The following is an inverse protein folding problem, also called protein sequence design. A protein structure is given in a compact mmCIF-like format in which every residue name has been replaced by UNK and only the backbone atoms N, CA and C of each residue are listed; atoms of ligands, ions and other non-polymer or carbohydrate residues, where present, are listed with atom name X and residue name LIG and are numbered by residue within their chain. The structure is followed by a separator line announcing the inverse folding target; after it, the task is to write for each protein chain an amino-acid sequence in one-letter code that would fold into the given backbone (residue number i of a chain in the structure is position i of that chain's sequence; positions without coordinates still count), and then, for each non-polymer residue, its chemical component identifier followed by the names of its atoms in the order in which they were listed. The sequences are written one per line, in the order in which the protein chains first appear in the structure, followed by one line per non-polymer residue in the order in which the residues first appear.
data_IF_420547175637
#
_entry.id   IF_420547175637
#
_cell.length_a   1.000
_cell.length_b   1.000
_cell.length_c   1.000
_cell.angle_alpha   90.00
_cell.angle_beta   90.00
_cell.angle_gamma   90.00
#
_symmetry.space_group_name_H-M   'P 1'
#
loop_
_entity.id
_entity.type
_entity.pdbx_description
1 polymer ?
#
# COMPACT_ATOMS: atom_id res chain seq x y z
N UNK A 1 8.56 20.53 -10.10
CA UNK A 1 8.08 19.82 -8.87
C UNK A 1 9.15 18.83 -8.88
N UNK A 2 9.96 18.28 -7.46
CA UNK A 2 11.05 17.43 -7.12
C UNK A 2 10.13 16.30 -6.79
N UNK A 3 10.09 15.33 -7.41
CA UNK A 3 9.30 14.32 -6.97
C UNK A 3 10.23 12.94 -6.83
N UNK A 4 9.96 12.12 -6.02
CA UNK A 4 10.91 10.83 -5.23
C UNK A 4 9.81 9.64 -5.66
N UNK A 5 10.34 8.66 -6.31
CA UNK A 5 9.46 7.16 -6.17
C UNK A 5 10.42 6.82 -5.33
N UNK A 6 9.31 5.84 -4.56
CA UNK A 6 9.28 5.08 -2.75
C UNK A 6 8.92 3.14 -3.34
N UNK A 7 9.56 2.91 -3.77
CA UNK A 7 8.95 1.09 -3.83
C UNK A 7 9.55 0.07 -2.46
N UNK A 8 8.92 -0.03 -1.46
CA UNK A 8 8.67 -1.09 -0.34
C UNK A 8 8.72 -2.23 -1.53
N UNK A 9 9.67 -3.36 -1.20
CA UNK A 9 10.14 -4.56 -1.65
C UNK A 9 10.70 -5.68 -0.23
N UNK A 10 9.44 -6.57 -0.25
CA UNK A 10 9.59 -7.43 0.83
C UNK A 10 10.53 -8.55 0.86
N UNK A 11 11.56 -9.23 1.90
CA UNK A 11 11.87 -10.27 1.78
C UNK A 11 11.62 -11.47 2.89
N UNK A 12 11.97 -12.57 3.04
CA UNK A 12 11.43 -13.39 3.97
C UNK A 12 12.67 -14.57 4.01
N UNK A 13 12.92 -15.58 5.29
CA UNK A 13 13.37 -16.75 4.54
C UNK A 13 12.50 -17.91 4.06
N UNK A 14 13.80 -18.48 3.53
CA UNK A 14 13.21 -19.63 2.62
C UNK A 14 12.15 -20.52 3.60
N UNK A 15 12.56 -20.79 3.89
CA UNK A 15 12.38 -21.85 5.22
C UNK A 15 10.96 -21.46 5.94
N UNK A 16 10.93 -20.08 5.91
CA UNK A 16 8.83 -19.65 6.88
C UNK A 16 8.48 -19.10 6.32
N UNK A 17 7.82 -19.80 5.49
CA UNK A 17 6.40 -19.17 4.00
C UNK A 17 5.54 -18.12 4.95
N UNK A 18 5.14 -18.39 6.01
CA UNK A 18 3.93 -17.46 6.60
C UNK A 18 4.94 -16.42 7.39
N UNK A 19 5.85 -16.32 7.26
CA UNK A 19 6.70 -15.33 8.57
C UNK A 19 6.58 -13.93 8.10
N UNK A 20 6.23 -12.53 9.10
CA UNK A 20 6.10 -11.54 8.69
C UNK A 20 4.58 -11.83 8.45
N UNK A 21 4.14 -9.69 8.22
CA UNK A 21 2.88 -9.44 8.13
C UNK A 21 2.39 -9.50 6.21
N UNK A 22 3.64 -9.66 5.85
CA UNK A 22 3.61 -8.91 4.55
C UNK A 22 2.73 -10.63 3.18
N UNK A 23 1.92 -9.70 2.60
CA UNK A 23 0.80 -11.12 1.19
C UNK A 23 2.21 -11.19 0.78
N UNK A 24 3.08 -10.87 -0.22
CA UNK A 24 3.87 -11.34 -0.88
C UNK A 24 5.23 -11.16 -0.83
N UNK A 25 6.07 -11.75 0.43
CA UNK A 25 6.91 -11.70 0.57
C UNK A 25 8.06 -12.98 -0.13
N UNK A 26 8.74 -12.25 -0.90
CA UNK A 26 9.93 -13.28 -1.61
C UNK A 26 11.20 -13.32 -1.27
N UNK A 27 10.81 -14.92 -1.13
CA UNK A 27 11.97 -16.07 -0.26
C UNK A 27 13.45 -15.31 -0.89
N UNK A 28 14.40 -14.94 0.08
CA UNK A 28 15.92 -14.86 -0.11
C UNK A 28 16.39 -16.01 -1.00
N UNK A 29 17.33 -15.38 -1.83
CA UNK A 29 17.80 -16.06 -3.16
C UNK A 29 16.78 -16.36 -4.06
N UNK A 30 15.60 -16.00 -4.20
CA UNK A 30 14.07 -16.14 -5.68
C UNK A 30 14.71 -15.06 -6.27
N UNK A 31 14.24 -14.61 -7.56
CA UNK A 31 14.31 -13.41 -8.08
C UNK A 31 12.68 -13.10 -7.78
N UNK A 32 12.42 -11.92 -7.60
CA UNK A 32 11.43 -10.72 -7.02
C UNK A 32 10.61 -10.03 -8.28
N UNK A 33 9.62 -9.41 -8.30
CA UNK A 33 8.90 -8.65 -9.54
C UNK A 33 9.56 -7.29 -9.93
N UNK A 34 10.59 -6.84 -8.98
CA UNK A 34 11.21 -5.49 -8.27
C UNK A 34 11.88 -5.16 -10.06
N UNK A 35 12.96 -6.00 -10.39
CA UNK A 35 13.16 -5.68 -11.82
C UNK A 35 12.13 -5.06 -12.93
N UNK A 36 11.08 -5.66 -12.60
CA UNK A 36 10.46 -5.48 -14.11
C UNK A 36 9.81 -3.99 -13.71
N UNK A 37 9.76 -3.76 -12.59
CA UNK A 37 8.85 -2.23 -12.17
C UNK A 37 10.26 -1.34 -12.64
N UNK A 38 11.25 -1.64 -12.32
CA UNK A 38 12.49 -0.59 -12.61
C UNK A 38 12.73 -0.04 -14.00
N UNK A 39 12.76 -1.72 -14.48
CA UNK A 39 12.59 -1.61 -16.14
C UNK A 39 11.46 -0.47 -16.76
N UNK A 40 10.20 -0.47 -16.19
CA UNK A 40 9.71 0.45 -16.50
C UNK A 40 9.67 1.79 -16.28
N UNK A 41 10.06 1.67 -14.67
CA UNK A 41 10.07 3.33 -14.69
C UNK A 41 11.46 4.00 -15.56
N UNK A 42 12.47 3.14 -15.85
CA UNK A 42 13.92 3.56 -16.71
C UNK A 42 12.74 4.01 -18.14
N UNK A 43 12.05 2.81 -18.47
CA UNK A 43 11.50 3.47 -19.82
C UNK A 43 10.28 4.84 -19.36
N UNK A 44 9.79 4.85 -18.25
CA UNK A 44 8.97 5.82 -18.76
C UNK A 44 9.29 7.17 -18.00
N UNK A 45 10.58 7.26 -17.64
CA UNK A 45 11.40 8.67 -17.59
C UNK A 45 12.70 8.50 -16.59
N UNK A 46 13.75 9.27 -17.05
CA UNK A 46 14.91 8.73 -16.67
C UNK A 46 15.51 9.63 -15.20
N UNK A 47 15.19 10.58 -14.75
CA UNK A 47 15.20 11.98 -14.24
C UNK A 47 14.82 11.73 -12.87
N UNK A 48 13.57 11.18 -12.26
CA UNK A 48 12.94 11.08 -11.54
C UNK A 48 13.66 9.75 -10.31
N UNK A 49 14.33 10.23 -9.24
CA UNK A 49 15.39 9.33 -8.30
C UNK A 49 14.13 8.02 -7.77
N UNK A 50 14.66 6.94 -7.65
CA UNK A 50 13.73 5.79 -6.75
C UNK A 50 14.51 5.75 -5.55
N UNK A 51 14.07 5.30 -4.77
CA UNK A 51 14.06 4.74 -3.24
C UNK A 51 13.48 3.33 -3.22
N UNK A 52 14.39 2.30 -2.97
CA UNK A 52 13.89 0.88 -2.80
C UNK A 52 13.82 1.01 -1.47
N UNK A 53 12.92 0.40 -0.61
CA UNK A 53 12.97 -0.03 0.71
C UNK A 53 12.66 -1.36 1.00
N UNK A 54 14.00 -1.68 1.40
CA UNK A 54 14.25 -3.26 1.57
C UNK A 54 13.60 -3.70 3.14
N UNK A 55 12.35 -4.51 3.05
CA UNK A 55 11.85 -4.82 4.57
C UNK A 55 12.01 -6.49 4.62
N UNK A 56 12.70 -6.84 5.25
CA UNK A 56 12.71 -8.18 5.99
C UNK A 56 11.86 -8.72 6.36
N UNK A 57 10.90 -10.18 6.61
CA UNK A 57 9.87 -10.21 7.53
C UNK A 57 10.12 -10.33 8.81
N UNK A 58 12.06 -11.06 9.17
CA UNK A 58 12.17 -10.64 10.54
C UNK A 58 14.39 -9.87 10.66
N UNK A 59 14.76 -9.99 11.72
CA UNK A 59 16.07 -9.07 11.86
C UNK A 59 17.19 -10.21 11.20
N UNK A 60 16.70 -11.09 11.19
CA UNK A 60 18.28 -12.22 10.74
C UNK A 60 18.54 -12.29 9.06
N UNK A 61 16.93 -11.65 8.42
CA UNK A 61 17.43 -11.75 6.94
C UNK A 61 18.06 -10.95 6.09
N UNK A 62 17.62 -9.50 7.36
CA UNK A 62 17.65 -8.11 7.15
C UNK A 62 18.74 -7.46 5.83
N UNK A 63 19.78 -7.67 6.63
CA UNK A 63 21.24 -7.88 6.04
C UNK A 63 21.39 -8.10 4.48
N UNK A 64 21.05 -9.66 4.44
CA UNK A 64 21.24 -10.56 3.22
C UNK A 64 19.77 -9.95 2.14
N UNK A 65 19.20 -9.43 2.72
CA UNK A 65 17.96 -8.93 1.69
C UNK A 65 18.50 -7.43 1.15
N UNK A 66 19.08 -6.59 1.82
CA UNK A 66 19.70 -5.72 1.12
C UNK A 66 20.36 -5.97 -0.08
N UNK A 67 21.60 -7.11 -0.17
CA UNK A 67 22.34 -7.43 -0.45
C UNK A 67 21.92 -7.46 -1.91
N UNK A 68 20.79 -9.15 -1.81
CA UNK A 68 20.18 -9.24 -2.70
C UNK A 68 19.16 -8.25 -3.60
N UNK A 69 18.39 -7.20 -3.05
CA UNK A 69 18.05 -6.21 -3.91
C UNK A 69 19.42 -5.47 -4.91
N UNK A 70 20.34 -5.33 -3.75
CA UNK A 70 21.43 -4.31 -4.58
C UNK A 70 21.93 -4.71 -6.13
N UNK A 71 21.74 -6.20 -5.92
CA UNK A 71 22.10 -7.09 -7.17
C UNK A 71 21.22 -7.24 -8.29
N UNK A 72 19.81 -7.29 -7.66
CA UNK A 72 18.39 -6.87 -8.59
C UNK A 72 18.51 -5.83 -9.67
N UNK A 73 19.25 -5.05 -8.68
CA UNK A 73 18.77 -3.19 -9.30
C UNK A 73 20.17 -2.94 -10.01
N UNK A 74 21.35 -3.41 -9.75
CA UNK A 74 22.34 -3.03 -10.28
C UNK A 74 22.40 -2.96 -11.67
N UNK A 75 21.90 -3.80 -12.98
CA UNK A 75 21.59 -3.47 -13.86
C UNK A 75 21.06 -1.91 -14.59
N UNK A 76 20.37 -1.02 -13.71
CA UNK A 76 19.94 -0.23 -13.94
C UNK A 76 20.69 1.29 -13.34
N UNK A 77 21.35 0.91 -12.77
CA UNK A 77 21.80 2.29 -11.82
C UNK A 77 22.35 3.27 -12.91
N UNK A 78 22.93 2.75 -13.99
CA UNK A 78 23.26 4.02 -15.05
C UNK A 78 22.32 4.25 -16.13
N UNK A 79 20.75 3.74 -15.89
CA UNK A 79 19.95 4.21 -16.26
C UNK A 79 19.28 5.26 -15.73
N UNK A 80 19.07 5.01 -14.35
CA UNK A 80 17.93 5.86 -13.44
C UNK A 80 18.83 6.10 -12.49
N UNK A 81 18.40 6.86 -11.67
CA UNK A 81 18.63 7.47 -10.12
C UNK A 81 18.05 6.86 -8.95
N UNK A 82 18.92 5.45 -8.92
CA UNK A 82 18.26 4.74 -7.86
C UNK A 82 19.17 4.37 -6.70
N UNK A 83 18.43 3.94 -5.15
CA UNK A 83 19.33 3.85 -4.09
C UNK A 83 18.43 3.17 -3.14
N UNK A 84 19.08 2.31 -2.33
CA UNK A 84 18.22 1.15 -1.59
C UNK A 84 18.19 1.80 0.00
N UNK A 85 16.99 1.54 0.59
CA UNK A 85 17.03 1.56 2.08
C UNK A 85 16.91 0.57 2.55
N UNK A 86 17.87 0.17 3.72
CA UNK A 86 17.53 -0.99 4.84
C UNK A 86 17.62 -0.75 6.19
N UNK A 87 17.83 -1.42 6.49
CA UNK A 87 17.91 -2.13 7.88
C UNK A 87 19.46 -1.29 8.49
N UNK A 88 20.04 -0.88 7.83
CA UNK A 88 21.66 -0.36 8.27
C UNK A 88 21.14 1.66 8.52
N UNK A 89 20.06 1.75 7.35
CA UNK A 89 20.04 2.79 7.13
C UNK A 89 19.08 3.29 8.00
N UNK A 90 18.11 2.69 8.42
CA UNK A 90 16.88 2.65 9.42
C UNK A 90 17.63 2.99 10.56
N UNK A 91 18.29 1.98 11.18
CA UNK A 91 19.83 1.98 12.16
C UNK A 91 20.18 3.38 12.42
N UNK A 92 20.50 4.15 10.93
CA UNK A 92 21.02 5.33 11.09
C UNK A 92 20.83 6.56 10.95
N UNK A 93 19.21 6.71 10.56
CA UNK A 93 18.21 7.09 10.45
C UNK A 93 17.19 7.60 11.85
N UNK A 94 16.92 6.56 12.36
CA UNK A 94 16.19 6.71 14.06
C UNK A 94 17.23 6.22 15.25
N UNK A 95 18.27 5.89 15.15
CA UNK A 95 19.42 5.44 16.15
C UNK A 95 18.50 3.92 16.54
N UNK A 96 18.79 4.02 18.00
CA UNK A 96 17.97 2.32 18.75
C UNK A 96 16.65 2.93 19.36
N UNK A 97 16.63 4.57 18.96
CA UNK A 97 15.07 5.25 19.36
C UNK A 97 13.73 4.33 18.81
N UNK A 98 13.51 3.63 19.02
CA UNK A 98 11.98 2.76 18.77
C UNK A 98 10.87 3.89 18.65
N UNK A 99 10.80 4.33 17.23
CA UNK A 99 10.17 4.88 16.58
C UNK A 99 8.82 4.28 16.69
N UNK A 100 8.09 3.86 17.48
CA UNK A 100 7.16 2.55 17.30
C UNK A 100 5.92 3.31 15.79
N UNK A 101 6.54 4.18 15.07
CA UNK A 101 6.10 4.58 14.20
C UNK A 101 6.39 3.83 12.70
N UNK A 102 7.67 4.04 12.54
CA UNK A 102 8.67 4.20 11.63
C UNK A 102 9.79 2.99 11.85
N UNK A 103 9.55 2.07 10.27
CA UNK A 103 10.68 0.64 10.73
C UNK A 103 10.16 -0.36 9.52
N UNK A 104 11.02 -1.48 9.36
CA UNK A 104 10.96 -2.56 8.46
C UNK A 104 9.86 -3.39 8.58
N UNK A 105 8.89 -3.36 9.71
CA UNK A 105 8.09 -4.92 9.81
C UNK A 105 6.76 -3.94 10.43
N UNK A 106 5.59 -4.24 9.23
CA UNK A 106 4.56 -4.02 9.05
C UNK A 106 4.45 -2.78 7.51
N UNK A 107 3.00 -2.84 7.45
CA UNK A 107 3.40 -1.94 6.30
C UNK A 107 3.39 -0.47 6.34
N UNK A 108 2.31 0.18 7.58
CA UNK A 108 2.04 1.26 8.18
C UNK A 108 3.54 2.17 7.98
N UNK A 109 4.50 0.97 9.04
CA UNK A 109 5.55 1.48 9.10
C UNK A 109 7.21 1.47 8.11
N UNK A 110 6.98 0.62 7.28
CA UNK A 110 7.52 0.88 5.65
C UNK A 110 6.88 2.27 5.16
N UNK A 111 5.72 2.31 4.97
CA UNK A 111 5.35 3.59 4.43
C UNK A 111 5.67 4.78 5.02
N UNK A 112 5.65 4.83 6.19
CA UNK A 112 6.42 6.00 6.83
C UNK A 112 7.97 6.37 7.06
N UNK A 113 8.73 5.76 6.51
CA UNK A 113 10.05 5.25 6.34
C UNK A 113 10.12 5.57 4.86
N UNK A 114 9.27 5.59 3.95
CA UNK A 114 8.89 6.47 3.00
C UNK A 114 8.47 7.88 2.63
N UNK A 115 7.79 8.24 3.73
CA UNK A 115 7.54 9.51 3.56
C UNK A 115 9.04 10.09 4.57
N UNK A 116 9.00 9.81 5.58
CA UNK A 116 10.79 10.02 6.09
C UNK A 116 11.94 10.54 4.51
N UNK A 117 11.81 9.49 4.06
CA UNK A 117 12.82 9.38 2.89
C UNK A 117 12.77 10.65 1.96
N UNK A 118 11.13 10.85 1.55
CA UNK A 118 10.92 12.00 0.92
C UNK A 118 11.27 13.44 2.11
N UNK A 119 10.66 13.84 2.97
CA UNK A 119 11.12 14.57 3.99
C UNK A 119 12.79 14.83 3.58
N UNK A 120 13.48 13.82 4.23
CA UNK A 120 14.86 14.35 4.03
C UNK A 120 15.77 14.24 2.50
N UNK A 121 15.21 13.95 1.58
CA UNK A 121 15.21 13.94 -0.08
C UNK A 121 14.78 15.40 0.21
N UNK A 122 14.04 16.30 0.81
CA UNK A 122 13.43 17.30 0.46
C UNK A 122 12.50 16.82 -1.34
N UNK A 123 11.92 16.30 -1.24
CA UNK A 123 10.74 16.14 -2.25
C UNK A 123 9.58 17.06 -1.95
N UNK A 124 9.18 17.73 -3.09
CA UNK A 124 7.74 18.26 -3.11
C UNK A 124 6.35 17.09 -2.98
N UNK A 125 6.88 16.13 -3.83
CA UNK A 125 5.79 15.30 -3.56
C UNK A 125 6.52 13.82 -3.70
N UNK A 126 6.21 12.93 -3.04
CA UNK A 126 6.42 11.37 -3.31
C UNK A 126 5.22 10.45 -3.98
N UNK A 127 5.82 9.64 -4.84
CA UNK A 127 5.29 8.18 -5.69
C UNK A 127 5.12 6.88 -4.82
N UNK A 128 4.78 6.33 -4.25
CA UNK A 128 4.52 5.13 -3.71
C UNK A 128 4.05 4.37 -5.22
N UNK A 129 5.01 3.13 -5.28
CA UNK A 129 4.61 2.55 -6.12
C UNK A 129 5.34 0.86 -5.30
N UNK A 130 4.32 -0.41 -5.82
CA UNK A 130 4.82 -1.96 -4.85
C UNK A 130 5.42 -2.22 -6.31
N UNK A 131 6.38 -3.60 -5.60
CA UNK A 131 7.57 -3.67 -6.50
C UNK A 131 6.50 -5.15 -7.30
N UNK A 132 5.50 -5.34 -7.55
CA UNK A 132 4.43 -6.26 -8.55
C UNK A 132 3.84 -5.54 -9.52
N UNK A 133 4.28 -3.90 -9.64
CA UNK A 133 3.59 -3.72 -10.53
C UNK A 133 4.32 -3.05 -11.73
N UNK A 134 4.21 -2.35 -12.68
CA UNK A 134 4.58 -1.83 -14.03
C UNK A 134 3.85 -0.79 -13.95
N UNK A 135 4.88 0.73 -14.60
CA UNK A 135 4.10 1.91 -15.28
C UNK A 135 4.11 2.09 -16.43
N UNK A 136 3.49 2.66 -16.92
CA UNK A 136 2.99 2.90 -18.77
C UNK A 136 3.83 3.92 -19.01
N UNK A 137 3.92 4.41 -20.22
CA UNK A 137 4.52 5.52 -20.76
C UNK A 137 4.30 6.54 -20.23
N UNK A 138 4.50 8.00 -19.83
CA UNK A 138 3.52 9.00 -19.46
C UNK A 138 3.22 8.74 -18.13
N UNK A 139 3.49 7.91 -17.47
CA UNK A 139 3.11 7.46 -16.18
C UNK A 139 3.46 8.74 -15.24
N UNK A 140 5.09 9.37 -15.12
CA UNK A 140 5.28 10.77 -14.33
C UNK A 140 4.61 12.07 -14.83
N UNK A 141 4.23 11.83 -15.83
CA UNK A 141 3.19 13.43 -16.05
C UNK A 141 1.69 13.20 -15.62
N UNK A 142 1.26 11.91 -15.71
CA UNK A 142 0.35 12.04 -15.05
C UNK A 142 0.24 11.71 -13.99
N UNK A 143 0.70 11.38 -12.48
CA UNK A 143 1.17 11.66 -11.76
C UNK A 143 1.54 13.00 -10.92
N UNK A 144 2.26 14.24 -11.95
CA UNK A 144 2.24 15.77 -11.67
C UNK A 144 1.19 16.13 -12.26
N UNK A 145 0.28 15.77 -12.73
CA UNK A 145 -0.85 16.80 -13.69
C UNK A 145 -1.59 17.62 -12.97
N UNK A 146 -2.11 16.50 -11.60
CA UNK A 146 -2.92 17.58 -10.36
C UNK A 146 -2.86 17.73 -9.08
N UNK A 147 -1.34 17.18 -8.89
CA UNK A 147 -0.75 17.43 -7.44
C UNK A 147 -0.09 18.65 -7.06
N UNK A 148 -0.52 19.26 -6.05
CA UNK A 148 -0.12 20.61 -5.75
C UNK A 148 -1.00 21.17 -6.69
N UNK A 149 -1.68 20.61 -7.53
CA UNK A 149 -2.90 22.33 -8.35
C UNK A 149 -3.81 22.59 -7.51
N UNK A 150 -4.89 23.77 -7.60
CA UNK A 150 -6.28 24.06 -7.03
C UNK A 150 -7.06 22.94 -7.83
N UNK A 151 -8.26 22.17 -7.22
CA UNK A 151 -9.16 21.27 -7.97
C UNK A 151 -10.93 21.72 -6.85
N UNK A 152 -11.44 21.87 -7.46
CA UNK A 152 -12.94 22.52 -6.81
C UNK A 152 -12.59 23.52 -5.42
N UNK A 153 -11.68 24.37 -5.66
CA UNK A 153 -11.39 25.54 -4.52
C UNK A 153 -10.18 24.78 -3.92
N UNK A 154 -9.90 23.88 -3.28
CA UNK A 154 -9.21 22.78 -2.39
C UNK A 154 -7.51 22.71 -3.44
N UNK A 155 -6.36 22.91 -2.63
CA UNK A 155 -5.28 21.96 -3.20
C UNK A 155 -5.46 20.82 -3.22
N UNK A 156 -5.20 20.10 -4.43
CA UNK A 156 -4.77 18.46 -4.67
C UNK A 156 -3.64 17.88 -3.51
N UNK A 157 -3.98 17.59 -2.45
CA UNK A 157 -2.69 16.88 -1.62
C UNK A 157 -2.60 15.74 -2.02
N UNK A 158 -3.52 14.65 -2.17
CA UNK A 158 -3.56 13.52 -2.46
C UNK A 158 -3.78 12.95 -3.86
N UNK A 159 -3.00 12.15 -4.66
CA UNK A 159 -3.53 11.40 -5.76
C UNK A 159 -3.76 10.17 -5.97
N UNK A 160 -4.80 9.13 -6.21
CA UNK A 160 -4.60 7.72 -6.27
C UNK A 160 -5.35 6.97 -7.66
N UNK A 161 -5.27 5.70 -7.79
CA UNK A 161 -5.82 5.57 -9.23
C UNK A 161 -5.60 3.95 -9.47
N UNK A 162 -6.30 3.42 -10.25
CA UNK A 162 -6.55 1.95 -10.47
C UNK A 162 -5.01 1.32 -10.92
N UNK A 163 -5.95 0.09 -10.26
CA UNK A 163 -4.79 -1.03 -10.89
C UNK A 163 -5.38 -1.58 -12.03
N UNK A 164 -4.57 -1.60 -13.42
CA UNK A 164 -5.27 -2.90 -14.21
C UNK A 164 -4.98 -3.95 -13.85
N UNK A 165 -5.71 -5.03 -13.71
CA UNK A 165 -5.55 -6.36 -13.71
C UNK A 165 -5.07 -6.80 -14.86
N UNK A 166 -4.03 -7.86 -15.07
CA UNK A 166 -3.58 -8.41 -16.25
C UNK A 166 -4.12 -9.80 -16.35
N UNK A 167 -5.14 -10.45 -14.99
CA UNK A 167 -5.50 -11.61 -14.81
C UNK A 167 -6.93 -11.19 -14.25
N UNK A 168 -8.22 -12.24 -15.17
CA UNK A 168 -9.29 -11.95 -14.18
C UNK A 168 -9.12 -12.96 -13.19
N UNK A 169 -9.43 -12.84 -11.68
CA UNK A 169 -9.50 -13.01 -10.62
C UNK A 169 -10.65 -14.05 -10.87
N UNK A 170 -10.36 -15.65 -9.83
CA UNK A 170 -11.65 -16.08 -9.92
C UNK A 170 -13.01 -16.17 -9.52
N UNK A 171 -14.08 -16.27 -10.19
CA UNK A 171 -15.83 -16.27 -9.94
C UNK A 171 -15.86 -16.04 -8.52
N UNK A 172 -16.28 -14.42 -8.08
CA UNK A 172 -16.87 -15.03 -6.66
C UNK A 172 -17.80 -16.06 -6.58
N UNK A 173 -17.55 -16.71 -5.41
CA UNK A 173 -18.78 -17.79 -5.16
C UNK A 173 -19.19 -18.28 -3.85
N UNK A 174 -18.55 -17.18 -2.97
CA UNK A 174 -19.23 -16.76 -1.42
C UNK A 174 -20.15 -16.21 -0.87
N UNK A 175 -21.30 -16.26 -0.50
CA UNK A 175 -22.22 -15.38 0.18
C UNK A 175 -21.43 -14.68 1.13
N UNK A 176 -20.03 -14.63 1.57
CA UNK A 176 -19.82 -14.21 2.71
C UNK A 176 -18.88 -12.84 2.48
N UNK A 177 -19.53 -11.60 2.35
CA UNK A 177 -18.18 -10.44 2.22
C UNK A 177 -17.09 -10.28 2.09
N UNK A 178 -16.14 -11.24 3.57
CA UNK A 178 -15.17 -11.01 3.51
C UNK A 178 -14.18 -12.19 2.78
N UNK A 179 -14.80 -13.06 2.35
CA UNK A 179 -14.29 -13.77 1.53
C UNK A 179 -14.57 -13.25 -0.14
N UNK A 180 -15.41 -12.37 -0.48
CA UNK A 180 -15.55 -11.61 -1.56
C UNK A 180 -14.59 -10.26 -1.42
N UNK A 181 -14.33 -9.79 -0.53
CA UNK A 181 -13.59 -8.98 -0.80
C UNK A 181 -13.17 -7.99 -2.21
N UNK A 182 -12.63 -8.87 -2.60
CA UNK A 182 -11.80 -8.28 -3.98
C UNK A 182 -13.25 -7.55 -4.78
N UNK A 183 -13.99 -8.20 -4.97
CA UNK A 183 -15.43 -7.84 -5.37
C UNK A 183 -16.11 -6.63 -5.04
N UNK A 184 -16.27 -6.64 -3.87
CA UNK A 184 -16.29 -5.12 -3.02
C UNK A 184 -15.32 -3.92 -3.57
N UNK A 185 -14.10 -4.05 -3.40
CA UNK A 185 -12.72 -3.19 -4.24
C UNK A 185 -13.54 -2.95 -5.70
N UNK A 186 -13.63 -3.97 -6.42
CA UNK A 186 -14.13 -3.76 -7.83
C UNK A 186 -15.17 -3.20 -7.85
N UNK A 187 -16.34 -3.20 -7.50
CA UNK A 187 -17.37 -2.58 -7.20
C UNK A 187 -16.93 -1.12 -7.39
N UNK A 188 -16.01 -0.73 -5.90
CA UNK A 188 -15.79 0.18 -5.91
C UNK A 188 -15.06 1.52 -6.54
N UNK A 189 -14.61 0.70 -7.46
CA UNK A 189 -13.54 0.78 -8.61
C UNK A 189 -14.36 1.51 -9.29
N UNK A 190 -15.11 0.67 -9.93
CA UNK A 190 -16.44 0.82 -11.09
C UNK A 190 -17.11 2.10 -10.64
N UNK A 191 -17.57 2.31 -9.72
CA UNK A 191 -18.43 3.73 -9.33
C UNK A 191 -17.32 4.73 -9.07
N UNK A 192 -16.26 4.89 -9.38
CA UNK A 192 -15.12 5.83 -9.09
C UNK A 192 -15.03 5.68 -10.88
N UNK A 193 -14.59 5.25 -11.41
CA UNK A 193 -14.53 5.20 -12.84
C UNK A 193 -15.63 5.88 -13.75
N UNK A 194 -16.56 5.26 -13.37
CA UNK A 194 -18.00 5.86 -14.00
C UNK A 194 -18.50 7.40 -13.30
N UNK A 195 -18.04 7.96 -12.51
CA UNK A 195 -18.07 9.28 -12.03
C UNK A 195 -17.81 10.21 -12.50
N UNK A 196 -16.92 10.16 -13.06
CA UNK A 196 -15.90 11.69 -14.06
C UNK A 196 -15.12 11.35 -14.43
N UNK A 197 -14.84 11.97 -15.82
CA UNK A 197 -13.27 12.34 -16.56
C UNK A 197 -12.39 13.04 -15.84
N UNK A 198 -12.89 13.99 -14.64
CA UNK A 198 -11.98 14.64 -14.03
C UNK A 198 -11.43 13.55 -12.56
N UNK A 199 -11.22 14.76 -11.54
CA UNK A 199 -10.77 13.99 -10.16
C UNK A 199 -12.14 13.73 -9.36
N UNK A 200 -11.98 12.86 -8.61
CA UNK A 200 -13.17 12.22 -7.87
C UNK A 200 -12.88 11.79 -6.13
N UNK A 201 -13.46 12.55 -5.52
CA UNK A 201 -13.20 12.30 -4.30
C UNK A 201 -13.34 10.77 -3.97
N UNK A 202 -12.53 10.62 -3.20
CA UNK A 202 -12.25 8.80 -3.11
C UNK A 202 -11.96 8.52 -1.43
N UNK A 203 -12.59 7.27 -0.80
CA UNK A 203 -11.88 6.76 0.20
C UNK A 203 -11.16 5.90 -0.08
N UNK A 204 -11.08 5.20 -1.26
CA UNK A 204 -10.25 3.86 -2.37
C UNK A 204 -8.96 4.73 -2.82
N UNK A 205 -7.80 4.27 -2.69
CA UNK A 205 -6.57 4.27 -2.89
C UNK A 205 -5.84 2.86 -2.84
N UNK A 206 -4.54 2.86 -3.70
CA UNK A 206 -3.70 2.17 -3.13
C UNK A 206 -2.66 1.88 -3.46
N UNK A 207 -1.37 1.54 -2.22
CA UNK A 207 -0.20 2.19 -1.78
C UNK A 207 0.77 1.92 -2.90
N UNK A 208 0.83 1.42 -4.43
CA UNK A 208 1.53 1.50 -4.87
C UNK A 208 1.11 2.14 -5.95
N UNK A 209 0.29 3.06 -6.20
CA UNK A 209 -0.48 4.20 -6.96
C UNK A 209 -0.67 5.30 -6.45
N UNK A 210 0.24 5.86 -5.27
CA UNK A 210 -0.45 6.70 -4.88
C UNK A 210 0.44 8.09 -5.06
N UNK A 211 0.55 9.46 -5.17
CA UNK A 211 0.80 10.15 -5.00
C UNK A 211 0.65 11.67 -4.02
N UNK A 212 1.35 11.71 -3.23
CA UNK A 212 1.16 12.17 -1.46
C UNK A 212 2.22 13.50 -1.53
N UNK A 213 1.76 14.67 -1.69
CA UNK A 213 2.26 15.98 -1.58
C UNK A 213 2.70 16.28 -0.43
N UNK A 214 4.03 16.97 -0.38
CA UNK A 214 4.50 17.80 0.89
C UNK A 214 4.09 18.35 2.16
N UNK A 215 2.66 18.86 1.77
CA UNK A 215 1.94 19.43 2.48
C UNK A 215 1.49 18.45 3.41
N UNK A 216 0.76 17.36 3.21
CA UNK A 216 0.46 16.23 3.57
C UNK A 216 1.54 14.81 3.90
N UNK A 217 2.18 14.37 3.50
CA UNK A 217 3.61 13.88 4.04
C UNK A 217 3.90 14.65 5.34
N UNK A 218 4.07 15.56 5.44
CA UNK A 218 4.75 16.35 6.59
C UNK A 218 4.36 17.05 7.66
N UNK A 219 2.58 15.82 7.78
CA UNK A 219 1.96 16.02 8.93
C UNK A 219 1.40 15.24 9.54
N UNK A 220 0.65 13.87 8.33
CA UNK A 220 0.00 12.48 8.69
C UNK A 220 0.86 11.56 7.92
N UNK A 221 1.18 11.04 9.62
CA UNK A 221 1.94 9.49 9.07
C UNK A 221 0.74 8.61 9.07
N UNK A 222 1.28 6.94 7.68
CA UNK A 222 0.69 6.38 8.18
C UNK A 222 0.32 5.52 9.31
N UNK A 223 -0.73 5.15 9.43
CA UNK A 223 -1.00 4.21 11.35
C UNK A 223 -0.09 3.29 11.11
N UNK A 224 1.00 3.07 12.13
CA UNK A 224 1.78 1.85 12.11
C UNK A 224 1.21 0.68 12.80
N UNK A 225 -0.25 0.41 13.57
CA UNK A 225 -1.11 -0.03 13.61
C UNK A 225 -1.66 -1.14 13.10
N UNK A 226 -2.47 -0.57 11.79
CA UNK A 226 -3.11 -1.37 11.18
C UNK A 226 -2.27 -2.52 10.38
N UNK A 227 -2.36 -3.77 10.36
CA UNK A 227 -1.78 -4.67 10.13
C UNK A 227 -1.89 -4.99 8.77
N UNK A 228 -2.57 -4.50 8.09
CA UNK A 228 -2.87 -4.72 6.72
C UNK A 228 -3.79 -3.72 6.01
N UNK A 229 -3.89 -3.34 4.90
CA UNK A 229 -4.75 -1.94 4.15
C UNK A 229 -4.80 -0.73 4.28
N UNK A 230 -3.04 -0.23 5.03
CA UNK A 230 -2.82 0.66 5.68
C UNK A 230 -2.70 1.79 4.50
N UNK A 231 -3.09 2.19 3.43
CA UNK A 231 -3.31 2.82 2.19
C UNK A 231 -4.69 3.31 2.31
N UNK A 232 -5.81 2.48 2.47
CA UNK A 232 -7.46 2.88 3.01
C UNK A 232 -7.50 3.77 3.91
N UNK A 233 -6.64 3.18 4.89
CA UNK A 233 -6.61 3.68 6.40
C UNK A 233 -5.82 4.77 6.27
N UNK A 234 -4.82 4.97 5.48
CA UNK A 234 -4.15 6.65 5.62
C UNK A 234 -5.07 7.16 4.78
N UNK A 235 -5.94 7.40 3.97
CA UNK A 235 -6.65 8.08 3.23
C UNK A 235 -7.57 8.26 4.74
N UNK A 236 -8.21 7.25 4.71
CA UNK A 236 -9.01 7.86 6.07
C UNK A 236 -8.59 8.30 6.62
N UNK A 237 -7.32 8.36 7.37
CA UNK A 237 -6.65 9.20 8.53
C UNK A 237 -6.59 10.83 8.09
N UNK A 238 -5.82 11.09 6.55
CA UNK A 238 -5.70 12.10 6.43
C UNK A 238 -7.61 12.87 5.86
N UNK A 239 -8.39 12.14 5.76
CA UNK A 239 -9.83 12.98 5.82
C UNK A 239 -9.88 13.42 7.34
N UNK A 240 -9.73 12.27 8.64
CA UNK A 240 -9.97 12.62 9.83
C UNK A 240 -9.64 14.33 10.01
N UNK A 241 -7.72 14.70 9.08
CA UNK A 241 -7.34 15.91 9.09
C UNK A 241 -7.76 16.68 8.54
N UNK A 242 -8.59 16.62 7.45
CA UNK A 242 -9.54 17.45 6.31
C UNK A 242 -9.28 17.60 5.15
N UNK A 243 -8.03 16.75 5.19
CA UNK A 243 -7.76 16.37 3.46
C UNK A 243 -8.07 15.29 2.87
N UNK A 244 -8.36 15.36 2.02
CA UNK A 244 -9.06 14.23 0.56
C UNK A 244 -7.85 14.08 -0.32
N UNK A 245 -8.69 12.70 -0.46
CA UNK A 245 -7.77 12.10 -1.69
C UNK A 245 -8.01 12.20 -3.01
N UNK A 246 -7.99 11.67 -4.07
CA UNK A 246 -8.10 12.17 -5.36
C UNK A 246 -8.46 11.14 -6.09
N UNK A 247 -9.25 10.33 -6.93
CA UNK A 247 -9.06 9.50 -7.67
C UNK A 247 -9.11 9.76 -9.65
N UNK A 248 -7.86 9.50 -9.76
CA UNK A 248 -7.60 9.74 -11.23
C UNK A 248 -7.81 8.45 -12.02
N UNK A 249 -8.51 8.54 -13.05
CA UNK A 249 -8.78 7.51 -13.90
C UNK A 249 -7.48 7.42 -14.92
N UNK A 250 -6.60 8.11 -15.14
CA UNK A 250 -5.80 8.34 -16.10
C UNK A 250 -4.40 8.04 -15.39
N UNK A 251 -4.07 7.86 -13.54
CA UNK A 251 -2.93 7.88 -13.04
C UNK A 251 -3.09 6.31 -12.70
N UNK A 252 -3.08 5.86 -13.64
CA UNK A 252 -2.77 4.04 -13.48
C UNK A 252 -1.57 3.46 -13.78
N UNK A 253 -1.43 2.46 -12.86
CA UNK A 253 -0.34 0.42 -12.97
C UNK A 253 -0.98 -0.39 -13.79
N UNK A 254 0.03 -1.23 -14.06
CA UNK A 254 -0.13 -3.09 -14.29
C UNK A 254 -0.17 -3.32 -13.39
N UNK A 255 -0.73 -3.91 -12.33
CA UNK A 255 -0.70 -4.74 -11.27
C UNK A 255 -0.58 -6.49 -11.75
N UNK A 256 0.58 -7.09 -11.10
CA UNK A 256 1.36 -8.24 -11.56
C UNK A 256 1.86 -9.08 -10.23
N UNK A 257 0.78 -9.66 -9.32
CA UNK A 257 1.45 -10.08 -8.09
C UNK A 257 2.14 -11.44 -8.43
N UNK A 258 2.66 -11.79 -7.52
CA UNK A 258 3.31 -13.08 -7.57
C UNK A 258 2.71 -14.08 -7.39
N UNK A 259 2.59 -15.03 -8.31
CA UNK A 259 1.66 -16.63 -7.69
C UNK A 259 2.45 -17.22 -6.71
N UNK A 260 3.72 -17.01 -7.09
CA UNK A 260 4.01 -18.06 -5.98
C UNK A 260 4.45 -17.89 -4.47
N UNK A 261 4.51 -16.73 -4.26
CA UNK A 261 4.98 -16.26 -2.69
C UNK A 261 4.00 -15.58 -2.39
N UNK A 262 2.62 -16.42 -1.73
CA UNK A 262 1.73 -15.77 -1.00
C UNK A 262 1.80 -16.54 0.49
N UNK A 263 1.29 -15.33 1.47
CA UNK A 263 0.46 -16.44 2.57
C UNK A 263 -0.42 -16.85 2.68
N UNK A 264 -0.65 -17.61 3.15
CA UNK A 264 -1.77 -18.67 3.35
C UNK A 264 -3.19 -17.55 3.40
N UNK A 265 -4.15 -18.13 2.78
CA UNK A 265 -5.91 -17.71 2.80
C UNK A 265 -6.12 -17.25 4.06
N UNK A 266 -5.85 -17.99 5.32
CA UNK A 266 -6.35 -18.04 6.22
C UNK A 266 -5.72 -16.77 7.13
N UNK A 267 -4.58 -17.11 7.41
CA UNK A 267 -3.28 -15.84 8.02
C UNK A 267 -3.76 -14.62 6.72
N UNK A 268 -4.10 -14.51 5.71
CA UNK A 268 -4.61 -12.75 4.89
C UNK A 268 -6.33 -12.65 5.94
N UNK A 269 -7.04 -13.62 5.75
CA UNK A 269 -8.32 -13.75 6.17
C UNK A 269 -8.23 -12.73 7.66
N UNK A 270 -7.64 -13.60 8.38
CA UNK A 270 -7.20 -13.17 10.18
C UNK A 270 -6.73 -11.88 10.06
N UNK A 271 -6.03 -10.91 8.94
CA UNK A 271 -5.10 -9.77 9.17
C UNK A 271 -5.88 -8.84 8.39
N UNK A 272 -7.01 -9.29 7.70
CA UNK A 272 -8.38 -8.71 7.19
C UNK A 272 -9.44 -8.67 8.21
N UNK A 273 -9.42 -9.52 9.08
CA UNK A 273 -11.00 -9.30 9.90
C UNK A 273 -10.28 -8.00 11.18
N UNK A 274 -9.09 -8.26 11.65
CA UNK A 274 -8.20 -7.16 12.82
C UNK A 274 -8.33 -6.11 11.95
N UNK A 275 -8.24 -5.52 10.61
CA UNK A 275 -7.67 -4.38 9.78
C UNK A 275 -9.15 -3.78 10.21
N UNK A 276 -10.28 -4.57 9.66
CA UNK A 276 -11.74 -4.06 10.17
C UNK A 276 -12.35 -3.90 11.31
N UNK A 277 -11.79 -4.50 12.08
CA UNK A 277 -12.13 -4.51 13.77
C UNK A 277 -11.53 -3.44 13.84
N UNK A 278 -10.62 -2.90 13.58
CA UNK A 278 -9.82 -1.87 14.15
C UNK A 278 -10.28 -0.56 13.39
N UNK A 279 -10.03 -0.76 12.19
CA UNK A 279 -10.64 0.28 11.19
C UNK A 279 -12.11 1.10 11.90
N UNK A 280 -13.23 -0.19 11.86
CA UNK A 280 -14.41 0.19 12.25
C UNK A 280 -14.26 0.90 13.87
N UNK A 281 -13.78 0.92 14.87
CA UNK A 281 -13.40 1.55 15.99
C UNK A 281 -12.45 2.78 15.95
N UNK A 282 -11.41 3.04 14.97
CA UNK A 282 -10.99 4.36 14.49
C UNK A 282 -11.81 5.17 13.53
N UNK A 283 -12.53 4.73 13.33
CA UNK A 283 -13.62 5.61 12.20
C UNK A 283 -14.76 6.01 13.35
N UNK A 284 -15.35 4.85 14.25
CA UNK A 284 -16.41 5.61 14.89
C UNK A 284 -15.49 6.96 16.38
N UNK A 285 -14.48 5.97 16.80
CA UNK A 285 -14.10 7.57 17.54
C UNK A 285 -13.92 9.04 16.58
N UNK A 286 -13.56 8.80 15.66
CA UNK A 286 -13.13 10.06 14.87
C UNK A 286 -14.58 10.80 13.96
N UNK A 287 -15.90 10.14 14.30
CA UNK A 287 -16.66 10.86 14.23
C UNK A 287 -17.30 11.09 15.36
N UNK A 288 -17.27 10.29 16.49
CA UNK A 288 -17.44 10.75 17.47
C UNK A 288 -16.62 12.23 18.30
N UNK A 289 -16.14 12.68 17.86
CA UNK A 289 -14.51 13.48 18.17
C UNK A 289 -14.80 14.72 16.84
N UNK A 290 -15.84 14.20 15.80
CA UNK A 290 -16.25 15.35 15.15
C UNK A 290 -15.20 15.55 13.80
N UNK A 291 -14.25 14.52 14.06
CA UNK A 291 -12.86 14.70 13.11
C UNK A 291 -13.07 14.19 11.70
N UNK A 292 -14.52 13.38 11.51
CA UNK A 292 -14.89 12.66 10.20
C UNK A 292 -16.09 12.85 10.36
N UNK A 293 -17.00 13.53 9.22
CA UNK A 293 -18.26 13.29 9.04
C UNK A 293 -18.81 11.93 7.92
N UNK A 294 -19.90 11.63 8.23
CA UNK A 294 -20.46 9.94 7.95
C UNK A 294 -20.36 10.75 6.30
N UNK A 295 -18.80 9.97 5.92
CA UNK A 295 -18.86 10.02 4.29
C UNK A 295 -19.00 8.72 3.85
N UNK A 296 -19.52 8.68 2.54
CA UNK A 296 -19.95 7.40 1.72
C UNK A 296 -18.20 6.48 1.77
N UNK A 297 -18.20 6.09 2.80
CA UNK A 297 -17.31 4.91 2.39
C UNK A 297 -17.53 3.92 1.73
N UNK A 298 -18.83 3.78 1.46
CA UNK A 298 -19.40 2.87 -0.06
C UNK A 298 -18.89 3.01 -1.17
N UNK A 299 -18.56 1.83 -1.69
CA UNK A 299 -19.40 0.08 -1.55
C UNK A 299 -18.16 -0.14 -0.58
N UNK A 300 -16.46 0.47 -0.70
CA UNK A 300 -15.44 0.10 -0.19
C UNK A 300 -14.81 0.83 0.69
N UNK A 301 -14.20 1.04 1.98
CA UNK A 301 -14.22 -0.62 2.73
C UNK A 301 -15.97 0.12 3.49
N UNK A 302 -16.63 0.97 3.19
CA UNK A 302 -18.25 0.65 3.89
C UNK A 302 -18.76 -0.29 4.09
N UNK A 303 -18.74 -1.39 3.31
CA UNK A 303 -19.49 -2.94 3.81
C UNK A 303 -19.03 -3.24 4.66
N UNK A 304 -17.68 -3.39 5.16
CA UNK A 304 -17.10 -4.00 6.14
C UNK A 304 -17.09 -3.11 7.61
N UNK A 305 -17.80 -1.78 7.73
CA UNK A 305 -17.56 -1.23 8.70
C UNK A 305 -19.17 -1.89 9.36
N UNK A 306 -19.60 -2.17 8.76
CA UNK A 306 -21.32 -2.16 9.70
C UNK A 306 -21.32 -2.92 10.53
N UNK A 307 -22.43 -3.03 11.77
CA UNK A 307 -22.62 -3.85 12.91
C UNK A 307 -22.25 -5.29 12.65
N UNK A 308 -22.67 -6.22 11.47
CA UNK A 308 -22.45 -7.35 11.54
C UNK A 308 -21.28 -7.97 10.93
N UNK A 309 -20.25 -7.09 11.03
CA UNK A 309 -18.99 -7.74 10.90
C UNK A 309 -18.42 -8.62 11.90
N UNK A 310 -18.73 -8.76 13.14
CA UNK A 310 -18.30 -10.34 14.08
C UNK A 310 -18.95 -11.12 13.46
N UNK A 311 -20.07 -11.10 12.94
CA UNK A 311 -20.70 -12.38 12.59
C UNK A 311 -20.24 -12.88 11.51
N UNK A 312 -19.81 -11.84 10.38
CA UNK A 312 -19.29 -12.15 9.30
C UNK A 312 -17.65 -12.78 9.54
N UNK A 313 -17.49 -12.01 10.10
CA UNK A 313 -16.01 -12.60 10.68
C UNK A 313 -16.23 -14.01 11.27
N UNK A 314 -16.88 -14.39 11.76
CA UNK A 314 -16.71 -15.86 12.94
C UNK A 314 -17.24 -16.45 11.40
N UNK A 315 -18.09 -16.69 10.52
CA UNK A 315 -18.47 -17.40 9.44
C UNK A 315 -17.07 -17.96 8.69
N UNK A 316 -16.74 -16.85 7.93
CA UNK A 316 -15.60 -16.51 7.18
C UNK A 316 -14.34 -17.46 8.01
N UNK A 317 -14.36 -17.23 9.22
CA UNK A 317 -13.00 -18.07 9.72
C UNK A 317 -13.24 -19.50 9.56
N UNK A 318 -14.64 -19.69 10.11
CA UNK A 318 -15.32 -21.36 10.75
C UNK A 318 -15.27 -21.93 9.18
N UNK A 319 -15.72 -21.26 7.88
CA UNK A 319 -15.86 -21.55 6.48
C UNK A 319 -13.76 -22.05 6.08
N UNK A 320 -13.16 -21.06 5.47
CA UNK A 320 -11.67 -20.47 5.42
C UNK A 320 -10.54 -21.36 6.25
N UNK A 321 -10.79 -21.29 7.50
CA UNK A 321 -9.72 -21.89 8.37
C UNK A 321 -9.90 -22.90 8.99
N UNK A 322 -10.76 -23.89 8.84
CA UNK A 322 -11.27 -24.96 9.63
C UNK A 322 -10.66 -25.81 9.78
N UNK A 323 -9.12 -26.14 8.65
CA UNK A 323 -8.56 -27.34 9.82
C UNK A 323 -7.96 -26.99 10.14
N UNK A 324 -7.36 -25.47 10.44
CA UNK A 324 -6.71 -24.72 11.78
C UNK A 324 -7.26 -25.20 12.94
N UNK A 325 -8.48 -24.91 13.08
CA UNK A 325 -9.79 -25.22 14.53
C UNK A 325 -9.59 -27.13 14.63
N UNK A 326 -9.20 -27.70 14.21
CA UNK A 326 -9.15 -29.29 13.88
C UNK A 326 -7.94 -29.71 14.77
N UNK A 327 -7.17 -28.92 14.83
CA UNK A 327 -5.54 -29.10 15.14
C UNK A 327 -5.28 -28.62 16.32
N UNK A 328 -6.11 -27.65 16.63
CA UNK A 328 -5.73 -27.41 17.93
C UNK A 328 -7.01 -28.01 19.17
N UNK A 329 -7.28 -29.39 19.02
CA UNK A 329 -8.12 -30.48 19.91
C UNK A 329 -7.40 -31.33 19.76
#
# INVERSE_FOLDING_TARGET
MKLLITVPTYRRSPDEPDSGPYDHPIPLGMEGPLPRLIASIAAAGADTPVAVIVAGTDATIAGLAVEQVRREIEPYRDKIRIGVFGIDDLDHLIGRRSANCIGLIGYGKVRNLQLLIAALYGADAVIGLDDDEEVPAGYLARAQRFIGAEYAGEPVLGVVGPYRETEDGPPARAANPLLERGRWIRNGISALAAASQGLVDTPIGFGGNIVIHRGLFMRVPFDPYIPRGEDIDYITTCRMHGDRFWWDNELFVDHFPPRLFRRSPCAMLRSDIIRFIYSREKIRVGMGRGLLSPAPLDPYPGRFLRDDLPVLARDALLELCRDEFRTMR
#
